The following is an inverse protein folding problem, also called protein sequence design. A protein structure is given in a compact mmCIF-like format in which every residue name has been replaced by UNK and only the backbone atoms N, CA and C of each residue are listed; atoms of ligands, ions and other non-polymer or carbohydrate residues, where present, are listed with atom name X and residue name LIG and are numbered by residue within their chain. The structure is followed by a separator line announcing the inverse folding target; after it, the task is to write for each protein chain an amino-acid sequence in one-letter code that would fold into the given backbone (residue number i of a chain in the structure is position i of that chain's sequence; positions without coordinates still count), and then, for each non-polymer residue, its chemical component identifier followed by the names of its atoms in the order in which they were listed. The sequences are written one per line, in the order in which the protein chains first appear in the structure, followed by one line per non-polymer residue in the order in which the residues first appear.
data_IF_047618999748
#
_entry.id   IF_047618999748
#
_cell.length_a   1.000
_cell.length_b   1.000
_cell.length_c   1.000
_cell.angle_alpha   90.00
_cell.angle_beta   90.00
_cell.angle_gamma   90.00
#
_symmetry.space_group_name_H-M   'P 1'
#
loop_
_entity.id
_entity.type
_entity.pdbx_description
1 polymer ?
#
# COMPACT_ATOMS: atom_id res chain seq x y z
N UNK A 1 21.18 11.30 19.30
CA UNK A 1 20.29 10.49 19.16
C UNK A 1 18.75 11.41 18.98
N UNK A 2 17.94 11.89 17.57
CA UNK A 2 17.10 12.49 17.98
C UNK A 2 16.06 12.56 19.14
N UNK A 3 15.39 13.42 19.90
CA UNK A 3 14.82 13.42 20.88
C UNK A 3 13.11 13.36 20.35
N UNK A 4 12.89 12.71 19.02
CA UNK A 4 12.08 13.15 18.53
C UNK A 4 11.74 11.76 17.58
N UNK A 5 10.78 11.72 17.16
CA UNK A 5 10.07 10.28 16.56
C UNK A 5 9.52 10.43 15.51
N UNK A 6 9.50 10.42 13.97
CA UNK A 6 8.42 10.80 13.15
C UNK A 6 7.47 9.72 13.02
N UNK A 7 6.15 9.96 12.84
CA UNK A 7 4.87 9.25 12.72
C UNK A 7 4.56 9.16 11.73
N UNK A 8 4.65 8.25 10.46
CA UNK A 8 3.53 8.70 9.50
C UNK A 8 2.40 8.11 9.30
N UNK A 9 1.38 8.50 9.92
CA UNK A 9 -0.21 7.89 10.01
C UNK A 9 -0.65 7.65 8.72
N UNK A 10 -1.51 6.58 8.61
CA UNK A 10 -2.56 6.34 7.09
C UNK A 10 -3.54 5.46 7.45
N UNK A 11 -4.16 5.62 6.99
CA UNK A 11 -5.85 4.50 7.19
C UNK A 11 -6.45 3.75 6.10
N UNK A 12 -7.06 2.89 6.46
CA UNK A 12 -8.22 2.41 5.28
C UNK A 12 -9.31 3.74 5.76
N UNK A 13 -10.05 3.39 3.49
CA UNK A 13 -11.04 3.82 3.79
C UNK A 13 -12.71 3.56 4.29
N UNK A 14 -13.10 4.31 5.30
CA UNK A 14 -14.48 3.69 5.45
C UNK A 14 -15.56 3.74 4.43
N UNK A 15 -15.63 4.86 3.47
CA UNK A 15 -16.92 4.65 2.85
C UNK A 15 -16.05 4.59 1.21
N UNK A 16 -16.62 4.42 0.33
CA UNK A 16 -16.34 4.54 -0.70
C UNK A 16 -16.31 5.53 -1.60
N UNK A 17 -14.92 6.55 -2.44
CA UNK A 17 -14.59 7.81 -2.34
C UNK A 17 -14.21 8.70 -0.57
N UNK A 18 -13.73 8.11 0.07
CA UNK A 18 -12.76 8.17 1.06
C UNK A 18 -11.53 7.73 0.54
N UNK A 19 -11.19 6.97 -0.32
CA UNK A 19 -10.09 6.65 -1.54
C UNK A 19 -9.69 7.37 -2.05
N UNK A 20 -10.41 8.68 -2.30
CA UNK A 20 -9.85 9.28 -3.58
C UNK A 20 -8.90 10.67 -3.38
N UNK A 21 -8.49 10.45 -1.42
CA UNK A 21 -7.31 11.56 -1.52
C UNK A 21 -6.52 10.26 -0.33
N UNK A 22 -5.28 10.55 -0.39
CA UNK A 22 -4.58 9.97 0.75
C UNK A 22 -4.91 10.64 2.57
N UNK A 23 -5.02 9.59 3.00
CA UNK A 23 -5.50 9.58 4.63
C UNK A 23 -3.98 10.12 5.12
N UNK A 24 -3.18 10.09 4.54
CA UNK A 24 -1.69 9.80 5.33
C UNK A 24 -1.24 11.25 6.12
N UNK A 25 -0.70 11.28 7.13
CA UNK A 25 -0.91 12.45 7.85
C UNK A 25 0.97 12.14 8.53
N UNK A 26 1.60 13.09 8.35
CA UNK A 26 2.94 12.81 9.06
C UNK A 26 3.01 13.75 10.55
N UNK A 27 3.60 12.98 11.35
CA UNK A 27 3.23 13.58 12.73
C UNK A 27 5.01 13.33 13.81
N UNK A 28 5.00 14.36 14.36
CA UNK A 28 6.11 14.21 15.10
C UNK A 28 5.79 14.52 16.89
N UNK A 29 6.39 13.30 17.10
CA UNK A 29 6.54 13.17 18.68
C UNK A 29 7.72 13.46 19.29
N UNK A 30 7.59 13.92 21.13
CA UNK A 30 8.80 13.84 21.48
C UNK A 30 9.17 12.14 21.52
N UNK A 31 10.12 11.57 21.70
CA UNK A 31 10.86 10.00 22.03
C UNK A 31 10.18 9.00 23.16
N UNK A 32 9.83 9.89 24.33
CA UNK A 32 9.14 9.95 25.52
C UNK A 32 7.61 9.25 25.53
N UNK A 33 7.00 9.94 24.25
CA UNK A 33 5.71 10.04 24.11
C UNK A 33 5.06 8.22 24.15
N UNK A 34 3.72 7.66 24.20
CA UNK A 34 3.96 6.92 24.90
C UNK A 34 2.82 5.89 23.87
N UNK A 35 2.53 4.60 23.59
CA UNK A 35 1.45 4.21 22.95
C UNK A 35 -0.06 4.70 23.20
N UNK A 36 -0.10 5.20 24.08
CA UNK A 36 -1.39 6.10 24.85
C UNK A 36 -1.72 6.96 23.95
N UNK A 37 -0.75 7.32 24.08
CA UNK A 37 -1.13 8.76 23.68
C UNK A 37 -0.92 8.40 21.83
N UNK A 38 -0.22 7.60 21.55
CA UNK A 38 -0.46 7.64 20.05
C UNK A 38 -1.88 7.38 19.29
N UNK A 39 -2.20 6.16 20.44
CA UNK A 39 -3.75 5.55 20.05
C UNK A 39 -4.67 6.64 20.66
N UNK A 40 -5.15 7.77 21.66
CA UNK A 40 -5.40 8.76 21.80
C UNK A 40 -5.96 9.30 20.53
N UNK A 41 -5.01 10.01 20.32
CA UNK A 41 -4.72 10.70 19.04
C UNK A 41 -5.17 10.25 17.31
N UNK A 42 -5.01 8.91 17.50
CA UNK A 42 -5.61 8.09 16.68
C UNK A 42 -7.26 8.16 16.48
N UNK A 43 -7.44 7.89 17.95
CA UNK A 43 -8.87 7.34 17.86
C UNK A 43 -9.62 8.96 17.56
N UNK A 44 -9.17 9.93 18.62
CA UNK A 44 -9.48 11.46 18.79
C UNK A 44 -10.01 12.54 17.58
N UNK A 45 -8.77 12.22 16.65
CA UNK A 45 -8.58 13.59 15.67
C UNK A 45 -8.12 12.93 14.07
N UNK A 46 -7.84 11.75 13.69
CA UNK A 46 -8.03 10.97 12.99
C UNK A 46 -8.31 10.04 12.26
N UNK A 47 -9.15 8.97 13.36
CA UNK A 47 -9.84 7.67 12.25
C UNK A 47 -11.69 8.63 12.64
N UNK A 48 -12.36 8.55 11.23
CA UNK A 48 -13.98 8.68 11.17
C UNK A 48 -14.50 7.37 12.04
N UNK A 49 -15.75 7.89 12.25
CA UNK A 49 -15.98 7.06 13.08
C UNK A 49 -16.92 6.05 12.24
N UNK A 50 -17.65 4.91 13.04
CA UNK A 50 -18.16 3.69 12.09
C UNK A 50 -19.10 2.83 12.14
N UNK A 51 -20.10 2.92 11.83
CA UNK A 51 -21.61 2.78 12.19
C UNK A 51 -21.51 0.58 12.84
N UNK A 52 -21.59 0.80 13.64
CA UNK A 52 -21.92 -1.00 14.24
C UNK A 52 -20.99 -1.44 14.46
N UNK A 53 -20.82 -2.94 14.73
CA UNK A 53 -20.02 -3.82 15.38
C UNK A 53 -18.76 -4.29 14.66
N UNK A 54 -17.79 -2.27 14.05
CA UNK A 54 -17.14 -2.71 13.47
C UNK A 54 -15.87 -1.63 14.05
N UNK A 55 -15.09 -1.71 13.66
CA UNK A 55 -13.70 -0.61 14.73
C UNK A 55 -12.92 -0.41 13.72
N UNK A 56 -11.52 -0.55 14.01
CA UNK A 56 -10.06 0.09 13.72
C UNK A 56 -9.24 -1.05 14.38
N UNK A 57 -8.27 -1.45 13.61
CA UNK A 57 -6.90 -2.64 13.55
C UNK A 57 -5.97 -1.40 13.84
N UNK A 58 -5.20 -1.11 14.91
CA UNK A 58 -4.24 -0.20 14.22
C UNK A 58 -2.57 -0.95 14.51
N UNK A 59 -1.76 -0.70 13.78
CA UNK A 59 -0.49 -1.34 13.45
C UNK A 59 0.90 -0.60 13.40
N UNK A 60 1.93 -1.17 13.45
CA UNK A 60 3.26 -0.59 13.22
C UNK A 60 3.36 -1.42 11.79
N UNK A 61 4.02 -0.49 10.46
CA UNK A 61 3.82 -1.10 9.38
C UNK A 61 2.96 -0.92 8.35
N UNK A 62 3.37 -0.55 6.95
CA UNK A 62 2.75 -0.64 5.79
C UNK A 62 1.28 -1.45 5.55
N UNK A 63 0.23 -0.92 4.72
CA UNK A 63 -0.89 -1.91 4.44
C UNK A 63 -0.31 -3.21 3.45
N UNK A 64 1.28 -2.88 2.85
CA UNK A 64 1.42 -4.19 2.36
C UNK A 64 2.04 -4.99 2.76
N UNK A 65 3.07 -5.08 4.38
CA UNK A 65 3.41 -5.66 5.09
C UNK A 65 3.19 -7.16 5.36
N UNK A 66 3.14 -8.03 5.03
CA UNK A 66 2.63 -9.38 5.87
C UNK A 66 2.72 -9.61 7.41
N UNK A 67 3.95 -8.87 7.48
CA UNK A 67 4.52 -8.88 9.37
C UNK A 67 4.22 -7.34 9.68
N UNK A 68 2.91 -6.92 9.97
CA UNK A 68 2.69 -6.08 10.98
C UNK A 68 2.66 -6.61 12.81
N UNK A 69 2.98 -5.38 13.41
CA UNK A 69 2.69 -5.49 14.75
C UNK A 69 1.50 -4.71 15.48
N UNK A 70 0.42 -5.14 16.02
CA UNK A 70 -0.61 -4.54 16.53
C UNK A 70 -0.44 -4.23 17.86
N UNK A 71 -0.88 -2.74 17.71
CA UNK A 71 -0.80 -1.55 19.04
C UNK A 71 -1.60 -1.47 19.51
N UNK A 72 -3.05 -1.51 18.62
CA UNK A 72 -4.23 -1.68 19.44
C UNK A 72 -5.54 -1.79 18.13
N UNK A 73 -6.64 -1.83 18.96
CA UNK A 73 -8.01 -1.98 18.48
C UNK A 73 -8.71 -0.53 18.41
N UNK A 74 -9.15 -0.33 17.82
CA UNK A 74 -10.27 1.05 18.50
C UNK A 74 -11.73 1.03 17.46
N UNK A 75 -13.07 1.21 18.84
CA UNK A 75 -13.90 1.14 18.29
C UNK A 75 -14.82 2.20 18.58
N UNK A 76 -15.21 2.68 16.85
CA UNK A 76 -15.83 4.16 17.08
C UNK A 76 -17.12 4.20 16.60
N UNK A 77 -17.86 4.06 18.01
CA UNK A 77 -19.55 3.57 17.49
C UNK A 77 -20.75 5.22 17.28
N UNK A 78 -20.25 6.07 16.36
CA UNK A 78 -20.94 7.26 15.91
C UNK A 78 -22.53 6.99 15.60
N UNK A 79 -22.66 5.69 15.25
CA UNK A 79 -24.35 5.64 15.15
C UNK A 79 -25.11 5.64 16.69
N UNK A 80 -24.26 5.02 17.77
CA UNK A 80 -24.38 5.11 18.93
C UNK A 80 -24.44 6.67 19.73
N UNK A 81 -23.44 7.44 19.05
CA UNK A 81 -23.27 8.34 19.85
C UNK A 81 -22.15 8.33 21.20
N UNK A 82 -22.00 6.85 20.97
CA UNK A 82 -20.97 6.36 21.95
C UNK A 82 -19.44 7.02 22.29
N UNK A 83 -18.81 6.84 23.47
CA UNK A 83 -17.47 6.91 23.21
C UNK A 83 -16.73 6.12 22.39
N UNK A 84 -15.94 6.40 21.93
CA UNK A 84 -14.92 5.36 21.54
C UNK A 84 -14.22 4.43 22.55
N UNK A 85 -13.95 3.16 22.12
CA UNK A 85 -13.33 2.07 23.10
C UNK A 85 -12.28 1.70 22.52
N UNK A 86 -10.88 1.52 23.33
CA UNK A 86 -9.55 0.96 23.06
C UNK A 86 -9.27 -0.50 23.36
N UNK A 87 -8.89 -1.15 22.61
CA UNK A 87 -8.27 -2.12 23.71
C UNK A 87 -6.61 -2.38 22.94
N UNK A 88 -5.96 -2.35 23.98
CA UNK A 88 -4.66 -2.07 24.39
C UNK A 88 -4.18 -3.54 23.52
N UNK A 89 -3.30 -4.03 22.59
CA UNK A 89 -2.68 -5.30 22.25
C UNK A 89 -1.20 -5.22 22.73
N UNK A 90 -0.41 -4.05 22.61
CA UNK A 90 0.51 -3.41 23.22
C UNK A 90 0.89 -2.54 24.59
N UNK A 91 1.31 -3.12 25.46
CA UNK A 91 1.80 -2.01 26.53
C UNK A 91 1.57 -0.86 26.41
N UNK A 92 0.43 -0.28 27.04
CA UNK A 92 0.30 1.45 26.79
C UNK A 92 1.28 2.51 27.27
N UNK A 93 2.11 1.71 28.38
CA UNK A 93 3.41 2.86 28.60
C UNK A 93 4.51 2.47 27.63
N UNK A 94 4.79 1.61 26.81
CA UNK A 94 6.47 1.23 25.98
C UNK A 94 6.37 3.15 25.28
N UNK A 95 7.16 3.46 25.16
CA UNK A 95 7.71 4.82 23.95
C UNK A 95 7.68 4.56 22.96
N UNK A 96 7.24 5.75 22.39
CA UNK A 96 7.39 5.42 20.59
C UNK A 96 9.18 5.56 20.17
N UNK A 97 10.01 6.16 21.22
CA UNK A 97 11.60 5.72 21.43
C UNK A 97 12.02 4.57 21.36
N UNK A 98 11.32 3.21 22.04
CA UNK A 98 11.65 2.29 22.15
C UNK A 98 11.11 1.36 20.62
N UNK A 99 9.90 1.74 20.59
CA UNK A 99 9.67 1.06 19.30
C UNK A 99 10.44 1.60 17.85
N UNK A 100 10.80 2.62 17.85
CA UNK A 100 11.58 3.10 16.63
C UNK A 100 12.95 2.44 16.74
N UNK A 101 13.30 2.32 18.04
CA UNK A 101 14.64 1.60 17.93
C UNK A 101 14.41 0.00 17.65
N UNK A 102 13.23 -0.18 18.48
CA UNK A 102 13.09 -2.09 17.78
C UNK A 102 12.85 -1.90 16.37
N UNK A 103 12.18 -1.61 15.50
CA UNK A 103 12.20 -1.42 13.93
C UNK A 103 12.92 -1.29 13.81
N UNK A 104 14.01 -0.65 14.08
CA UNK A 104 15.62 -0.29 13.29
C UNK A 104 15.06 1.30 12.69
N UNK A 105 14.15 2.12 12.53
CA UNK A 105 13.88 2.63 11.92
C UNK A 105 13.13 4.19 12.68
N UNK A 106 14.39 5.36 11.99
CA UNK A 106 13.76 6.50 13.21
C UNK A 106 12.78 7.08 12.99
N UNK A 107 11.66 6.35 11.65
CA UNK A 107 10.40 6.59 11.12
C UNK A 107 9.22 5.48 11.83
N UNK A 108 8.25 6.04 12.35
CA UNK A 108 7.57 4.92 12.53
C UNK A 108 6.51 4.85 11.77
N UNK A 109 6.08 3.84 10.45
CA UNK A 109 4.57 3.84 9.74
C UNK A 109 3.52 2.70 10.85
N UNK A 110 2.58 3.96 10.58
CA UNK A 110 1.74 3.17 11.74
C UNK A 110 0.35 3.34 10.51
N UNK A 111 -0.07 1.93 10.50
CA UNK A 111 -1.77 2.03 9.86
C UNK A 111 -3.19 1.46 10.53
N UNK A 112 -4.00 1.97 10.05
CA UNK A 112 -4.95 2.05 10.86
C UNK A 112 -6.15 1.32 9.59
N UNK A 113 -6.74 -0.45 9.67
CA UNK A 113 -7.16 -0.86 8.84
C UNK A 113 -8.61 -1.49 9.42
N UNK A 114 -9.21 -1.67 8.99
CA UNK A 114 -11.06 -2.54 8.95
C UNK A 114 -11.06 -3.60 9.93
N UNK A 115 -11.82 -3.14 11.15
CA UNK A 115 -11.87 -4.26 11.85
C UNK A 115 -13.41 -4.66 12.06
N UNK A 116 -13.68 -6.36 11.24
CA UNK A 116 -14.61 -6.68 11.66
C UNK A 116 -14.92 -7.43 12.68
N UNK A 117 -16.09 -7.71 13.76
CA UNK A 117 -16.40 -8.13 14.74
C UNK A 117 -15.03 -7.73 16.05
N UNK A 118 -16.27 -8.52 17.33
CA UNK A 118 -15.95 -7.58 18.67
C UNK A 118 -14.49 -8.74 19.17
N UNK A 119 -13.09 -8.50 18.90
CA UNK A 119 -11.76 -9.12 19.65
C UNK A 119 -11.50 -9.08 20.64
N UNK A 120 -11.66 -8.09 21.70
CA UNK A 120 -11.02 -8.25 22.72
C UNK A 120 -11.80 -7.35 23.77
N UNK A 121 -11.54 -7.08 25.25
CA UNK A 121 -11.94 -6.29 25.92
C UNK A 121 -11.66 -4.99 25.85
N UNK A 122 -12.89 -4.25 25.22
CA UNK A 122 -12.48 -2.36 25.52
C UNK A 122 -12.48 -1.53 26.61
N UNK A 123 -11.64 -0.97 26.67
CA UNK A 123 -11.88 0.13 27.75
C UNK A 123 -11.99 1.43 26.99
N UNK A 124 -12.43 2.42 27.39
CA UNK A 124 -13.19 3.68 27.47
C UNK A 124 -12.07 4.49 26.75
N UNK A 125 -12.43 5.64 26.34
CA UNK A 125 -11.00 6.29 25.58
C UNK A 125 -10.87 7.20 27.12
N UNK A 126 -11.65 7.50 28.09
CA UNK A 126 -11.69 8.00 29.32
C UNK A 126 -10.93 7.75 30.40
N UNK A 127 -11.10 6.17 30.33
CA UNK A 127 -10.26 5.67 31.03
C UNK A 127 -9.35 5.38 30.44
N UNK A 128 -8.78 5.94 29.00
CA UNK A 128 -7.13 5.54 28.50
C UNK A 128 -6.59 6.86 29.13
N UNK A 129 -7.04 8.05 28.85
CA UNK A 129 -6.75 9.63 29.61
C UNK A 129 -6.73 9.35 30.39
N UNK A 130 -7.28 9.36 31.66
CA UNK A 130 -6.75 8.81 32.88
C UNK A 130 -6.28 8.28 33.36
N UNK A 131 -5.71 7.40 33.01
CA UNK A 131 -4.87 5.96 33.02
C UNK A 131 -3.55 6.53 33.00
N UNK A 132 -2.37 5.78 34.31
CA UNK A 132 -0.67 6.56 34.23
C UNK A 132 -0.01 6.37 32.92
N UNK A 133 -0.57 5.49 32.16
CA UNK A 133 0.15 5.44 30.86
C UNK A 133 -0.20 6.72 29.89
N UNK A 134 -0.52 7.56 29.69
CA UNK A 134 -1.15 8.28 29.07
C UNK A 134 -0.55 9.73 29.64
N UNK A 135 0.25 10.16 28.87
CA UNK A 135 0.72 11.60 29.12
C UNK A 135 0.34 12.51 28.64
N UNK A 136 -0.06 12.61 27.55
CA UNK A 136 -0.89 14.12 27.19
C UNK A 136 0.25 14.32 25.91
N UNK A 137 0.79 13.54 25.42
CA UNK A 137 1.73 14.20 24.78
C UNK A 137 0.93 14.68 23.14
N UNK A 138 0.48 15.36 22.18
CA UNK A 138 0.29 15.55 21.15
C UNK A 138 1.15 15.55 20.19
N UNK A 139 1.50 15.21 18.94
CA UNK A 139 1.98 15.69 18.03
C UNK A 139 1.92 17.14 17.38
N UNK A 140 2.80 17.45 16.92
CA UNK A 140 2.87 18.19 15.88
C UNK A 140 2.82 17.75 14.18
N UNK A 141 1.93 18.18 13.67
CA UNK A 141 1.41 18.05 12.42
C UNK A 141 2.00 18.77 10.97
N UNK A 142 2.56 17.83 10.86
CA UNK A 142 3.30 18.27 9.46
C UNK A 142 2.32 18.42 8.29
N UNK A 143 1.40 19.84 8.33
CA UNK A 143 0.86 19.94 6.62
C UNK A 143 1.25 20.09 6.02
N UNK A 144 2.51 20.94 5.88
CA UNK A 144 2.86 20.86 4.68
C UNK A 144 3.11 19.55 3.30
N UNK A 145 3.84 18.77 4.56
CA UNK A 145 4.44 17.45 4.14
C UNK A 145 3.11 16.84 3.54
N UNK A 146 1.56 16.50 4.47
CA UNK A 146 0.64 16.25 4.07
C UNK A 146 0.10 16.40 2.89
N UNK A 147 -0.01 17.93 2.70
CA UNK A 147 -0.56 19.03 1.49
C UNK A 147 0.30 18.74 0.25
N UNK A 148 1.53 18.01 0.39
CA UNK A 148 2.04 17.79 -0.52
C UNK A 148 1.82 16.69 -1.31
N UNK A 149 1.80 15.80 0.04
CA UNK A 149 1.33 14.23 -0.45
C UNK A 149 -0.38 13.94 -1.15
N UNK A 150 -1.33 14.81 -0.22
CA UNK A 150 -2.72 15.34 -1.05
C UNK A 150 -2.42 15.41 -2.20
N UNK A 151 -1.62 16.53 -2.94
CA UNK A 151 -1.48 17.08 -3.72
C UNK A 151 -0.98 16.28 -5.05
N UNK A 152 -0.47 14.48 -4.60
CA UNK A 152 -0.60 14.06 -5.78
C UNK A 152 -1.51 13.27 -6.21
N UNK A 153 -1.06 13.38 -7.53
CA UNK A 153 -2.60 12.88 -8.32
C UNK A 153 -2.64 11.29 -8.25
N UNK A 154 -3.16 10.67 -7.54
CA UNK A 154 -3.42 8.98 -7.33
C UNK A 154 -3.78 8.63 -8.41
N UNK A 155 -4.63 9.35 -9.58
CA UNK A 155 -5.19 9.33 -10.66
C UNK A 155 -4.08 8.72 -11.88
N UNK A 156 -2.96 9.38 -12.01
CA UNK A 156 -1.72 9.42 -12.49
C UNK A 156 -0.98 7.93 -12.23
N UNK A 157 -1.05 8.03 -10.46
CA UNK A 157 -0.35 6.33 -10.12
C UNK A 157 -0.69 5.57 -9.77
N UNK A 158 -2.35 5.19 -10.27
CA UNK A 158 -3.11 3.97 -10.74
C UNK A 158 -3.29 3.86 -12.38
N UNK A 159 -2.61 4.61 -13.00
CA UNK A 159 -2.14 5.01 -14.32
C UNK A 159 -1.22 4.17 -14.71
N UNK A 160 0.17 4.37 -14.41
CA UNK A 160 1.36 4.24 -14.18
C UNK A 160 1.35 2.26 -13.44
N UNK A 161 0.28 2.30 -12.62
CA UNK A 161 0.74 0.79 -12.26
C UNK A 161 -0.02 -0.34 -13.48
N UNK A 162 -1.32 0.50 -13.98
CA UNK A 162 -1.94 -0.07 -15.22
C UNK A 162 -1.24 -0.35 -16.34
N UNK A 163 -0.15 0.81 -17.17
CA UNK A 163 1.19 0.85 -17.73
C UNK A 163 1.58 -0.34 -17.31
N UNK A 164 2.27 -0.62 -16.01
CA UNK A 164 3.09 -1.63 -15.44
C UNK A 164 2.64 -2.85 -15.42
N UNK A 165 0.82 -3.41 -15.32
CA UNK A 165 0.45 -4.48 -15.69
C UNK A 165 0.64 -4.81 -17.11
N UNK A 166 0.45 -3.70 -17.55
CA UNK A 166 0.23 -4.03 -19.21
C UNK A 166 1.22 -4.39 -19.65
N UNK A 167 2.34 -4.68 -19.21
CA UNK A 167 3.58 -5.23 -20.16
C UNK A 167 4.08 -6.48 -19.25
N UNK A 168 3.57 -6.38 -18.25
CA UNK A 168 4.09 -7.42 -17.22
C UNK A 168 3.92 -9.03 -18.16
N UNK A 169 3.14 -9.00 -18.67
CA UNK A 169 2.95 -10.38 -19.51
C UNK A 169 4.14 -11.17 -20.62
N UNK A 170 3.88 -10.02 -21.21
CA UNK A 170 5.17 -9.83 -22.40
C UNK A 170 6.58 -10.25 -21.56
N UNK A 171 6.80 -8.77 -20.42
CA UNK A 171 8.28 -9.30 -19.67
C UNK A 171 8.49 -10.90 -19.57
N UNK A 172 7.15 -11.41 -18.94
CA UNK A 172 7.37 -12.88 -18.48
C UNK A 172 7.58 -13.99 -19.01
N UNK A 173 6.95 -13.40 -20.55
CA UNK A 173 7.40 -14.67 -21.54
C UNK A 173 8.18 -14.45 -22.15
N UNK A 174 8.76 -13.51 -22.10
CA UNK A 174 10.58 -13.14 -22.47
C UNK A 174 11.37 -13.67 -21.58
N UNK A 175 10.87 -13.84 -20.77
CA UNK A 175 12.17 -13.99 -19.32
C UNK A 175 12.03 -15.44 -19.70
N UNK A 176 10.86 -16.52 -19.81
CA UNK A 176 10.53 -17.71 -19.64
C UNK A 176 11.39 -18.56 -21.35
N UNK A 177 11.33 -17.28 -22.15
CA UNK A 177 12.07 -17.84 -23.37
C UNK A 177 13.60 -17.49 -23.72
N UNK A 178 14.28 -17.06 -22.87
CA UNK A 178 15.74 -16.55 -23.00
C UNK A 178 16.03 -17.02 -21.30
N UNK A 179 15.81 -16.72 -20.43
CA UNK A 179 16.79 -16.70 -19.24
C UNK A 179 16.54 -17.77 -18.46
N UNK A 180 15.39 -18.22 -18.50
CA UNK A 180 15.31 -20.13 -17.99
C UNK A 180 15.53 -20.80 -18.69
N UNK A 181 15.44 -20.99 -20.43
CA UNK A 181 15.50 -21.42 -20.80
C UNK A 181 17.15 -21.33 -21.30
N UNK A 182 18.15 -20.12 -20.98
CA UNK A 182 19.63 -20.30 -21.22
C UNK A 182 20.18 -19.34 -20.42
N UNK A 183 19.82 -19.89 -18.78
CA UNK A 183 20.51 -19.26 -18.02
C UNK A 183 21.83 -18.79 -18.47
N UNK A 184 22.52 -17.52 -18.30
CA UNK A 184 23.84 -16.56 -18.52
C UNK A 184 24.90 -17.06 -17.39
N UNK A 185 26.17 -17.53 -17.76
CA UNK A 185 26.96 -18.26 -17.23
C UNK A 185 27.24 -17.89 -15.59
N UNK A 186 27.21 -16.31 -15.64
CA UNK A 186 27.37 -15.27 -14.57
C UNK A 186 26.32 -14.72 -13.64
N UNK A 187 24.94 -15.73 -13.55
CA UNK A 187 24.01 -15.22 -12.95
C UNK A 187 24.30 -15.20 -11.61
N UNK A 188 24.55 -15.86 -11.22
CA UNK A 188 24.95 -16.31 -9.54
C UNK A 188 25.69 -15.43 -8.85
N UNK A 189 26.36 -14.46 -9.75
CA UNK A 189 26.86 -13.48 -9.04
C UNK A 189 25.86 -12.03 -9.37
N UNK A 190 25.18 -12.44 -10.12
CA UNK A 190 23.88 -11.07 -9.92
C UNK A 190 22.93 -11.79 -8.43
N UNK A 191 22.87 -12.68 -8.70
CA UNK A 191 21.68 -13.62 -7.62
C UNK A 191 22.31 -12.87 -5.66
N UNK A 192 24.09 -13.15 -5.99
CA UNK A 192 24.68 -13.18 -4.46
C UNK A 192 24.56 -11.80 -4.54
N UNK A 193 24.62 -10.72 -5.17
CA UNK A 193 25.01 -9.33 -5.56
C UNK A 193 23.48 -8.87 -4.78
N UNK A 194 22.32 -9.44 -4.93
CA UNK A 194 20.97 -8.69 -5.26
C UNK A 194 20.14 -9.62 -3.80
N UNK A 195 21.02 -10.93 -3.61
CA UNK A 195 20.16 -11.94 -2.65
C UNK A 195 19.85 -11.13 -1.26
N UNK A 196 19.85 -9.89 -1.00
CA UNK A 196 19.35 -8.99 0.26
C UNK A 196 18.15 -8.35 0.04
N UNK A 197 17.27 -8.00 -1.33
CA UNK A 197 16.35 -7.86 -1.68
C UNK A 197 15.21 -8.95 -1.76
N UNK A 198 15.92 -10.22 -1.73
CA UNK A 198 14.70 -11.36 -1.59
C UNK A 198 14.43 -11.39 -0.13
N UNK A 199 15.12 -11.16 0.80
CA UNK A 199 14.85 -11.02 2.29
C UNK A 199 12.86 -10.16 2.43
N UNK A 200 12.42 -9.34 1.96
CA UNK A 200 11.28 -8.48 1.56
C UNK A 200 10.17 -9.25 0.23
N UNK A 201 10.53 -9.57 -0.60
CA UNK A 201 10.23 -10.33 -2.06
C UNK A 201 10.01 -11.72 -1.83
N UNK A 202 10.81 -12.38 -1.16
CA UNK A 202 10.08 -13.85 -1.19
C UNK A 202 8.86 -13.85 -0.32
N UNK A 203 7.76 -14.46 -0.84
CA UNK A 203 6.64 -14.75 -0.48
C UNK A 203 5.37 -15.83 -1.13
N UNK A 204 4.84 -16.27 -0.65
CA UNK A 204 3.55 -17.43 -1.43
C UNK A 204 3.31 -16.57 -2.74
N UNK A 205 3.39 -15.29 -3.27
CA UNK A 205 2.75 -14.92 -4.05
C UNK A 205 4.18 -15.46 -5.53
N UNK A 206 5.01 -14.38 -4.72
CA UNK A 206 6.30 -14.24 -5.79
C UNK A 206 6.39 -15.86 -5.91
N UNK A 207 6.16 -16.79 -4.88
CA UNK A 207 6.55 -18.39 -5.08
C UNK A 207 5.26 -19.15 -6.61
N UNK A 208 4.17 -18.81 -6.09
CA UNK A 208 3.43 -18.68 -7.32
C UNK A 208 3.68 -18.46 -8.74
N UNK A 209 4.18 -17.28 -8.61
CA UNK A 209 4.48 -16.75 -9.94
C UNK A 209 5.88 -17.57 -10.47
N UNK A 210 6.72 -17.90 -9.68
CA UNK A 210 7.68 -18.67 -9.89
C UNK A 210 7.35 -20.65 -10.81
N UNK A 211 6.54 -20.74 -9.87
CA UNK A 211 5.38 -21.88 -10.55
C UNK A 211 5.21 -21.09 -12.40
N UNK A 212 4.59 -20.55 -12.48
CA UNK A 212 4.10 -19.95 -13.51
C UNK A 212 4.99 -19.37 -14.29
N UNK A 213 6.50 -19.41 -14.03
CA UNK A 213 7.61 -19.23 -14.88
C UNK A 213 8.15 -20.33 -15.64
N UNK A 214 7.78 -21.81 -14.71
CA UNK A 214 8.38 -22.89 -14.88
C UNK A 214 7.54 -23.70 -15.96
N UNK A 215 6.18 -22.96 -15.35
CA UNK A 215 4.97 -23.63 -16.39
C UNK A 215 4.72 -24.83 -15.67
N UNK A 216 4.15 -24.68 -14.36
CA UNK A 216 4.20 -25.68 -13.25
C UNK A 216 2.64 -25.35 -12.63
N UNK A 217 1.80 -26.03 -12.55
CA UNK A 217 0.20 -25.80 -11.87
C UNK A 217 0.19 -25.56 -10.72
N UNK A 218 0.18 -23.95 -10.09
CA UNK A 218 0.23 -23.75 -8.75
C UNK A 218 -0.44 -24.18 -7.91
N UNK A 219 -1.06 -25.24 -7.57
CA UNK A 219 -2.04 -25.12 -6.55
C UNK A 219 -1.33 -25.31 -5.13
N UNK A 220 0.11 -25.91 -4.98
CA UNK A 220 0.90 -26.05 -3.79
C UNK A 220 2.31 -26.08 -3.98
N UNK A 221 3.11 -25.39 -2.81
CA UNK A 221 4.07 -25.12 -2.81
C UNK A 221 5.28 -26.66 -2.60
N UNK A 222 4.74 -27.63 -2.58
CA UNK A 222 4.84 -28.86 -2.62
C UNK A 222 5.90 -29.05 -3.98
N UNK A 223 5.18 -28.38 -5.11
CA UNK A 223 5.04 -28.80 -6.33
C UNK A 223 6.21 -28.26 -7.20
N UNK A 224 7.12 -26.93 -6.23
CA UNK A 224 8.48 -27.24 -6.87
C UNK A 224 9.50 -27.09 -6.38
N UNK A 225 9.32 -27.93 -4.75
CA UNK A 225 10.39 -29.09 -4.13
C UNK A 225 10.79 -29.98 -5.29
N UNK A 226 9.34 -30.74 -5.39
CA UNK A 226 9.54 -31.80 -6.30
C UNK A 226 10.11 -31.76 -7.56
N UNK A 227 10.22 -30.48 -8.46
CA UNK A 227 10.98 -30.24 -9.74
C UNK A 227 11.84 -29.92 -9.62
N UNK A 228 12.64 -29.46 -8.41
CA UNK A 228 14.22 -29.56 -8.49
C UNK A 228 14.98 -30.94 -8.28
N UNK A 229 13.89 -31.89 -7.47
CA UNK A 229 14.10 -32.77 -7.73
C UNK A 229 13.85 -33.53 -8.89
N UNK A 230 13.05 -33.38 -9.68
CA UNK A 230 12.71 -34.32 -11.26
C UNK A 230 13.56 -33.48 -12.43
N UNK A 231 14.63 -33.74 -13.19
CA UNK A 231 15.37 -33.46 -14.21
C UNK A 231 15.66 -31.72 -14.43
N UNK A 232 14.98 -30.95 -13.65
CA UNK A 232 15.44 -29.72 -14.12
C UNK A 232 16.51 -29.08 -13.07
N UNK A 233 17.11 -28.73 -13.92
CA UNK A 233 18.40 -27.64 -13.44
C UNK A 233 18.40 -27.41 -12.46
N UNK A 234 18.97 -27.59 -11.33
CA UNK A 234 18.82 -26.97 -10.02
C UNK A 234 19.10 -25.28 -10.17
N UNK A 235 19.87 -24.75 -10.72
CA UNK A 235 19.87 -23.42 -11.31
C UNK A 235 18.88 -22.80 -11.87
N UNK A 236 17.93 -23.03 -12.83
CA UNK A 236 16.93 -22.69 -12.83
C UNK A 236 15.83 -22.25 -12.18
N UNK A 237 15.76 -24.03 -11.46
CA UNK A 237 14.72 -23.56 -10.22
C UNK A 237 15.01 -22.24 -9.64
N UNK A 238 16.27 -22.02 -9.20
CA UNK A 238 16.42 -21.41 -8.27
C UNK A 238 16.54 -19.59 -9.31
N UNK A 239 17.13 -19.28 -10.03
CA UNK A 239 16.36 -18.11 -11.04
C UNK A 239 15.42 -17.64 -11.56
N UNK A 240 14.28 -19.10 -11.36
CA UNK A 240 12.99 -18.66 -11.70
C UNK A 240 12.23 -18.09 -10.66
N UNK A 241 12.95 -18.63 -9.04
CA UNK A 241 12.49 -18.07 -7.57
C UNK A 241 13.09 -16.91 -7.60
N UNK A 242 14.26 -16.48 -7.48
CA UNK A 242 14.96 -15.29 -7.62
C UNK A 242 14.05 -14.03 -8.64
N UNK A 243 14.06 -14.26 -10.10
CA UNK A 243 13.12 -13.33 -10.72
C UNK A 243 11.78 -13.19 -10.86
N UNK A 244 11.17 -14.20 -10.12
CA UNK A 244 9.76 -14.50 -9.81
C UNK A 244 9.58 -13.39 -8.49
N UNK A 245 10.71 -13.20 -6.94
CA UNK A 245 10.63 -12.32 -6.13
C UNK A 245 10.70 -10.91 -6.94
N UNK A 246 11.43 -10.15 -7.90
CA UNK A 246 11.77 -9.33 -8.82
C UNK A 246 10.00 -8.67 -9.33
N UNK A 247 9.59 -9.81 -10.17
CA UNK A 247 8.79 -9.44 -10.70
C UNK A 247 7.64 -9.33 -10.19
N UNK A 248 7.12 -10.01 -8.63
CA UNK A 248 6.38 -9.39 -7.44
C UNK A 248 6.84 -7.88 -7.14
N UNK A 249 7.51 -7.73 -6.77
CA UNK A 249 8.49 -6.85 -6.33
C UNK A 249 8.10 -5.12 -7.59
N UNK A 250 7.53 -5.85 -8.91
CA UNK A 250 7.66 -4.40 -9.91
C UNK A 250 6.04 -4.02 -9.40
N UNK A 251 5.22 -5.22 -8.78
CA UNK A 251 3.66 -4.84 -8.52
C UNK A 251 3.80 -4.05 -7.43
N UNK A 252 4.60 -4.06 -6.71
CA UNK A 252 4.71 -3.23 -5.09
C UNK A 252 5.20 -1.77 -5.10
N UNK A 253 5.10 -1.36 -4.05
CA UNK A 253 5.77 0.09 -3.52
C UNK A 253 4.86 1.17 -4.40
N UNK A 254 5.76 2.40 -4.18
CA UNK A 254 5.28 3.65 -4.69
C UNK A 254 6.07 4.14 -5.89
N UNK A 255 5.75 4.96 -6.57
CA UNK A 255 6.55 5.77 -8.03
C UNK A 255 7.23 6.43 -8.05
N UNK A 256 7.54 6.78 -5.99
CA UNK A 256 8.75 7.52 -6.24
C UNK A 256 10.64 7.05 -6.51
N UNK A 257 10.77 8.02 -7.28
CA UNK A 257 12.48 7.56 -7.59
C UNK A 257 12.98 7.35 -6.35
N UNK A 258 13.53 6.28 -6.42
CA UNK A 258 14.82 5.75 -5.47
C UNK A 258 14.05 4.39 -4.53
N UNK A 259 12.65 4.71 -4.25
CA UNK A 259 11.83 4.00 -3.52
C UNK A 259 12.00 2.49 -3.64
N UNK A 260 12.30 1.91 -4.67
CA UNK A 260 12.27 0.29 -5.55
C UNK A 260 13.75 -0.34 -6.05
N UNK A 261 14.73 -0.02 -5.47
CA UNK A 261 15.96 -0.58 -5.63
C UNK A 261 16.16 -1.53 -6.59
N UNK A 262 15.26 -2.79 -5.70
CA UNK A 262 15.16 -3.64 -6.25
C UNK A 262 14.22 -3.87 -7.92
N UNK A 263 13.80 -2.84 -8.08
CA UNK A 263 13.12 -2.61 -9.10
C UNK A 263 14.22 -1.97 -10.30
N UNK A 264 15.52 -1.49 -10.51
CA UNK A 264 16.40 -1.14 -10.91
C UNK A 264 17.15 -2.41 -11.04
N UNK A 265 17.81 -2.82 -10.29
CA UNK A 265 18.53 -3.88 -10.42
C UNK A 265 17.82 -5.13 -11.31
N UNK A 266 16.60 -5.18 -11.17
CA UNK A 266 16.12 -6.04 -12.12
C UNK A 266 15.86 -6.00 -13.19
N UNK A 267 15.43 -4.69 -13.64
CA UNK A 267 15.32 -4.38 -14.59
C UNK A 267 16.86 -4.48 -15.94
N UNK A 268 17.98 -3.41 -14.98
CA UNK A 268 19.01 -3.37 -15.61
C UNK A 268 19.63 -4.89 -15.94
N UNK A 269 19.35 -5.83 -15.39
CA UNK A 269 19.68 -7.50 -15.33
C UNK A 269 18.66 -7.94 -17.33
N UNK A 270 17.47 -7.12 -16.77
CA UNK A 270 17.01 -7.70 -18.06
C UNK A 270 17.40 -7.04 -19.65
N UNK A 271 18.04 -5.61 -19.59
CA UNK A 271 18.39 -4.92 -20.24
C UNK A 271 19.70 -5.26 -21.02
N UNK A 272 20.77 -5.72 -19.94
CA UNK A 272 22.15 -6.73 -20.16
C UNK A 272 21.84 -7.57 -20.65
N UNK A 273 20.75 -8.14 -20.70
CA UNK A 273 20.09 -9.70 -21.16
C UNK A 273 19.29 -9.57 -22.76
N UNK A 274 19.52 -8.20 -23.07
CA UNK A 274 18.90 -7.71 -24.82
C UNK A 274 17.25 -7.87 -24.75
N UNK A 275 16.63 -7.39 -23.22
CA UNK A 275 15.39 -7.01 -22.96
C UNK A 275 15.37 -5.93 -23.45
N UNK A 276 14.06 -5.19 -24.10
CA UNK A 276 13.96 -3.53 -24.47
C UNK A 276 12.85 -3.37 -23.31
N UNK A 277 13.99 -2.88 -22.44
CA UNK A 277 12.65 -2.01 -21.74
C UNK A 277 11.52 -0.98 -22.12
N UNK A 278 9.98 -0.90 -21.97
CA UNK A 278 9.22 0.03 -22.34
C UNK A 278 9.00 0.98 -21.64
N UNK A 279 8.75 2.38 -22.12
CA UNK A 279 9.01 3.68 -21.19
C UNK A 279 8.87 3.62 -20.06
N UNK A 280 6.82 2.74 -19.26
CA UNK A 280 7.05 2.13 -18.01
C UNK A 280 7.82 1.84 -17.21
N UNK A 281 8.85 0.85 -17.48
CA UNK A 281 9.93 0.25 -17.27
C UNK A 281 11.29 0.85 -17.00
N UNK A 282 11.15 1.80 -18.12
CA UNK A 282 12.24 3.01 -17.74
C UNK A 282 11.66 3.49 -16.99
N UNK A 283 11.13 3.95 -16.70
CA UNK A 283 10.90 4.79 -15.10
C UNK A 283 10.81 4.00 -13.66
N UNK A 284 10.53 2.41 -14.08
CA UNK A 284 11.06 1.84 -12.76
C UNK A 284 12.09 1.55 -12.40
N UNK A 285 13.05 1.78 -13.90
CA UNK A 285 14.58 1.34 -13.96
C UNK A 285 14.90 3.05 -13.29
N UNK A 286 14.53 3.66 -13.02
CA UNK A 286 15.09 5.45 -12.96
C UNK A 286 15.88 5.67 -13.80
N UNK A 287 15.14 5.30 -15.23
CA UNK A 287 16.26 5.75 -16.27
C UNK A 287 15.30 7.11 -16.92
N UNK A 288 14.30 7.04 -16.69
CA UNK A 288 13.20 8.38 -16.87
C UNK A 288 12.42 8.94 -15.20
N UNK A 289 12.67 9.67 -15.45
CA UNK A 289 10.95 10.45 -14.28
C UNK A 289 10.02 10.16 -14.43
N UNK A 290 8.85 10.06 -13.88
CA UNK A 290 7.62 10.34 -14.37
C UNK A 290 6.61 11.55 -15.11
N UNK A 291 7.70 12.82 -14.40
CA UNK A 291 7.96 13.99 -14.98
C UNK A 291 7.84 13.96 -17.07
N UNK A 292 9.01 12.97 -17.10
CA UNK A 292 9.20 12.94 -18.51
C UNK A 292 8.74 11.60 -19.08
N UNK A 293 7.79 11.21 -18.75
CA UNK A 293 6.81 10.15 -19.49
C UNK A 293 6.32 10.71 -19.95
N UNK A 294 5.93 10.38 -21.60
CA UNK A 294 4.79 11.07 -22.23
C UNK A 294 3.67 9.94 -22.60
N UNK A 295 2.71 10.66 -22.15
CA UNK A 295 1.36 9.41 -22.24
C UNK A 295 1.07 10.05 -23.45
N UNK A 296 0.51 8.62 -24.40
CA UNK A 296 -0.45 9.13 -25.66
C UNK A 296 -1.42 9.51 -25.31
N UNK A 297 -2.16 10.54 -26.46
CA UNK A 297 -2.92 11.26 -26.73
C UNK A 297 -4.42 10.36 -26.21
N UNK A 298 -4.57 8.67 -26.21
CA UNK A 298 -5.30 8.84 -25.45
C UNK A 298 -5.23 8.54 -23.77
N UNK A 299 -4.16 8.01 -23.54
CA UNK A 299 -3.72 7.96 -21.84
C UNK A 299 -3.89 9.25 -21.25
N UNK A 300 -3.67 10.61 -22.21
CA UNK A 300 -4.00 11.64 -21.53
C UNK A 300 -5.47 11.98 -21.62
N UNK A 301 -6.30 12.14 -22.82
CA UNK A 301 -7.80 12.52 -22.43
C UNK A 301 -8.53 11.41 -21.97
N UNK A 302 -8.08 9.92 -21.17
CA UNK A 302 -8.44 9.24 -20.51
C UNK A 302 -8.20 9.69 -18.76
N UNK A 303 -7.01 10.12 -18.20
CA UNK A 303 -7.09 10.67 -17.37
C UNK A 303 -7.39 11.63 -16.98
N UNK A 304 -7.61 12.82 -17.65
CA UNK A 304 -8.57 14.35 -17.71
C UNK A 304 -9.96 13.84 -17.78
N UNK A 305 -10.49 12.81 -18.52
CA UNK A 305 -11.73 12.05 -17.87
C UNK A 305 -12.18 11.41 -16.86
N UNK A 306 -11.30 10.93 -16.20
CA UNK A 306 -11.50 10.24 -14.91
C UNK A 306 -11.37 11.31 -13.82
N UNK A 307 -10.24 12.39 -13.90
CA UNK A 307 -10.27 13.42 -13.20
C UNK A 307 -11.59 14.27 -13.24
N UNK A 308 -12.26 14.68 -14.29
CA UNK A 308 -13.53 15.21 -14.09
C UNK A 308 -15.06 14.31 -13.81
N UNK A 309 -14.64 13.45 -14.03
CA UNK A 309 -16.27 12.27 -13.13
C UNK A 309 -15.80 11.77 -12.35
N UNK A 310 -14.97 11.92 -11.23
CA UNK A 310 -13.99 12.05 -9.67
C UNK A 310 -14.84 13.26 -8.94
N UNK A 311 -14.40 14.73 -9.44
CA UNK A 311 -14.58 15.70 -9.69
C UNK A 311 -16.56 15.78 -9.46
N UNK A 312 -16.63 15.45 -10.69
CA UNK A 312 -18.61 15.52 -10.78
C UNK A 312 -18.85 14.24 -9.83
N UNK A 313 -18.43 13.24 -9.25
CA UNK A 313 -18.75 11.90 -8.34
C UNK A 313 -18.56 12.84 -6.93
N UNK A 314 -17.64 13.45 -6.95
CA UNK A 314 -17.73 14.31 -5.79
C UNK A 314 -18.30 15.26 -5.58
N UNK A 315 -19.01 16.27 -6.02
CA UNK A 315 -19.94 17.63 -6.43
C UNK A 315 -21.19 16.89 -6.25
N UNK A 316 -21.70 16.07 -7.28
CA UNK A 316 -23.28 14.91 -6.63
C UNK A 316 -23.22 14.47 -5.06
N UNK A 317 -21.84 13.80 -4.36
CA UNK A 317 -22.16 13.68 -2.93
C UNK A 317 -22.28 14.60 -2.09
N UNK A 318 -21.50 15.77 -2.68
CA UNK A 318 -21.64 16.86 -1.89
C UNK A 318 -22.92 17.66 -1.44
N UNK A 319 -23.59 17.56 -2.97
CA UNK A 319 -24.95 18.09 -2.96
C UNK A 319 -26.15 17.31 -2.44
N UNK A 320 -26.08 15.70 -2.41
CA UNK A 320 -26.55 14.81 -1.28
C UNK A 320 -26.47 14.53 -0.29
N UNK A 321 -25.22 14.87 0.34
CA UNK A 321 -24.80 14.26 1.55
C UNK A 321 -24.76 15.79 2.78
N UNK A 322 -24.49 16.79 2.13
CA UNK A 322 -23.96 17.77 3.06
C UNK A 322 -24.82 19.02 2.65
N UNK A 323 -24.86 19.59 1.57
CA UNK A 323 -25.42 20.63 0.77
C UNK A 323 -27.19 19.97 0.91
N UNK A 324 -27.64 19.15 0.54
CA UNK A 324 -29.07 18.47 0.89
C UNK A 324 -29.95 19.21 0.17
N UNK A 325 -29.04 19.56 -1.36
CA UNK A 325 -29.65 20.21 -2.55
C UNK A 325 -29.97 19.00 -3.47
N UNK A 326 -29.58 18.30 -3.61
CA UNK A 326 -30.21 16.41 -4.20
C UNK A 326 -31.22 15.61 -3.36
N UNK A 327 -32.46 15.21 -4.26
CA UNK A 327 -33.03 13.93 -3.25
C UNK A 327 -32.47 12.35 -3.84
N UNK A 328 -32.88 11.84 -2.94
CA UNK A 328 -32.03 10.26 -3.02
C UNK A 328 -32.10 10.17 -4.63
N UNK A 329 -33.61 10.09 -5.19
CA UNK A 329 -33.84 10.15 -6.65
C UNK A 329 -32.52 10.77 -7.85
N UNK A 330 -33.00 12.12 -7.42
CA UNK A 330 -32.05 12.79 -8.32
C UNK A 330 -30.25 12.54 -8.37
N UNK A 331 -30.21 12.09 -6.88
CA UNK A 331 -28.47 11.46 -6.89
C UNK A 331 -28.20 10.33 -7.55
N UNK A 332 -29.02 9.23 -7.19
CA UNK A 332 -29.19 8.24 -7.82
C UNK A 332 -29.38 8.13 -9.58
N UNK A 333 -29.89 9.04 -10.08
CA UNK A 333 -30.23 9.03 -11.62
C UNK A 333 -28.71 9.76 -11.97
N UNK A 334 -28.53 10.99 -11.23
CA UNK A 334 -27.01 11.79 -11.40
C UNK A 334 -25.60 10.43 -11.60
N UNK A 335 -25.60 9.94 -10.60
CA UNK A 335 -24.41 9.23 -10.34
C UNK A 335 -24.46 7.83 -11.01
N UNK A 336 -25.53 7.58 -11.40
CA UNK A 336 -25.41 6.16 -12.37
C UNK A 336 -24.40 6.39 -13.82
N UNK A 337 -24.89 7.33 -14.29
CA UNK A 337 -23.97 7.56 -15.47
C UNK A 337 -22.41 7.90 -15.38
N UNK A 338 -22.33 8.22 -14.18
CA UNK A 338 -20.94 8.68 -13.79
C UNK A 338 -20.28 7.56 -13.52
N UNK A 339 -20.74 6.76 -12.73
CA UNK A 339 -20.29 4.74 -12.09
C UNK A 339 -20.42 3.81 -13.33
N UNK A 340 -21.13 4.40 -14.13
CA UNK A 340 -20.74 3.61 -15.52
C UNK A 340 -19.80 4.26 -16.21
N UNK A 341 -19.35 4.95 -16.55
CA UNK A 341 -18.28 5.30 -16.86
C UNK A 341 -17.04 5.33 -16.61
N UNK A 342 -17.17 5.58 -15.07
CA UNK A 342 -15.91 5.23 -14.62
C UNK A 342 -15.44 4.13 -14.45
N UNK A 343 -16.45 2.60 -14.48
CA UNK A 343 -16.51 1.22 -14.33
C UNK A 343 -15.67 1.06 -16.13
N UNK A 344 -15.53 1.59 -17.36
CA UNK A 344 -16.01 1.51 -18.61
C UNK A 344 -14.68 1.88 -18.44
N UNK A 345 -13.70 2.86 -17.94
CA UNK A 345 -12.56 3.35 -18.21
C UNK A 345 -11.46 2.59 -16.83
N UNK A 346 -11.99 1.21 -16.29
CA UNK A 346 -11.61 0.38 -15.31
C UNK A 346 -11.25 1.55 -14.10
N UNK A 347 -11.79 1.78 -13.44
CA UNK A 347 -11.73 2.71 -12.42
C UNK A 347 -13.13 1.72 -11.49
N UNK A 348 -12.48 1.49 -10.26
CA UNK A 348 -13.95 1.34 -9.55
C UNK A 348 -15.27 2.17 -8.92
N UNK A 349 -16.46 1.77 -9.97
CA UNK A 349 -17.52 3.14 -9.30
C UNK A 349 -17.24 3.47 -7.78
N UNK A 350 -18.08 4.19 -7.52
CA UNK A 350 -18.10 4.72 -6.31
C UNK A 350 -19.11 3.98 -5.85
N UNK A 351 -19.37 4.41 -3.91
CA UNK A 351 -20.56 3.58 -3.34
C UNK A 351 -21.92 4.36 -4.08
N UNK A 352 -23.10 3.64 -4.37
CA UNK A 352 -24.26 3.94 -4.67
C UNK A 352 -25.02 4.88 -4.13
#
# INVERSE_FOLDING_TARGET
MSDTVKVTVDRASVAMGDDVDSHREFWIYPASATIDDLLVEISSHFLPGVAGPAGWYVYLGTRHEKQHWDIGLIYTRDDLKQQDHICRLSPGKRTLGELARWTGSPELDVYASYLTFDQARPVSLDEVEGGATFTGCRPTKLESEAAADANRDWVLMRELDRLGRTVAGARRDWIRANLLAAPPPWIDIFIARNFHYLTELHCPASISLAAELLGVDATRGEDLATLAHADARPVVVTLAMVLAAFEWGTQRGTWRAGERPHCKAYLELLAHCGYRLSPIEQVMASHLSVEQLKFGAADTARLDRIRQLRDQQYQLRMGRYYAKTLTDEQYQAAIEPVHAELSSLGELPGPK
#
